data_IF_434514127983
#
_entry.id   IF_434514127983
#
_cell.length_a   1.000
_cell.length_b   1.000
_cell.length_c   1.000
_cell.angle_alpha   90.00
_cell.angle_beta   90.00
_cell.angle_gamma   90.00
#
_symmetry.space_group_name_H-M   'P 1'
#
loop_
_entity.id
_entity.type
_entity.pdbx_description
1 polymer ?
#
# COMPACT_ATOMS: atom_id res chain seq x y z
N UNK A 1 -32.05 36.80 -39.55
CA UNK A 1 -30.30 36.51 -38.33
C UNK A 1 -30.66 36.74 -36.93
N UNK A 2 -30.21 35.39 -36.28
CA UNK A 2 -31.29 35.75 -34.63
C UNK A 2 -30.02 35.83 -34.16
N UNK A 3 -29.53 36.93 -33.11
CA UNK A 3 -28.60 37.18 -32.03
C UNK A 3 -28.62 35.77 -31.18
N UNK A 4 -27.55 35.21 -31.13
CA UNK A 4 -26.92 34.30 -29.96
C UNK A 4 -27.65 35.22 -28.66
N UNK A 5 -28.09 34.14 -27.38
CA UNK A 5 -28.81 34.93 -25.85
C UNK A 5 -27.40 34.97 -25.31
N UNK A 6 -26.64 35.83 -25.36
CA UNK A 6 -25.86 36.08 -24.15
C UNK A 6 -25.58 35.67 -22.99
N UNK A 7 -26.91 35.15 -22.32
CA UNK A 7 -26.60 34.38 -20.83
C UNK A 7 -27.31 32.66 -21.28
N UNK A 8 -26.63 32.32 -22.45
CA UNK A 8 -27.13 30.74 -21.90
C UNK A 8 -25.14 29.96 -21.45
N UNK A 9 -25.73 30.05 -20.58
CA UNK A 9 -24.41 29.82 -19.79
C UNK A 9 -24.52 28.00 -19.97
N UNK A 10 -23.44 27.09 -20.30
CA UNK A 10 -23.35 25.82 -20.73
C UNK A 10 -23.60 25.19 -19.79
N UNK A 11 -24.55 24.36 -20.06
CA UNK A 11 -25.50 23.14 -18.96
C UNK A 11 -23.48 22.88 -18.42
N UNK A 12 -23.99 22.72 -17.23
CA UNK A 12 -22.80 21.81 -16.06
C UNK A 12 -22.46 20.43 -16.96
N UNK A 13 -21.28 20.44 -17.28
CA UNK A 13 -20.69 18.91 -17.16
C UNK A 13 -21.55 18.25 -16.00
N UNK A 14 -22.00 16.97 -16.28
CA UNK A 14 -22.87 15.62 -14.93
C UNK A 14 -21.67 15.52 -13.97
N UNK A 15 -21.67 15.81 -12.62
CA UNK A 15 -20.44 15.47 -12.48
C UNK A 15 -20.34 13.47 -12.13
N UNK A 16 -19.13 13.33 -12.76
CA UNK A 16 -18.58 12.33 -12.74
C UNK A 16 -19.35 11.05 -12.07
N UNK A 17 -20.36 10.32 -12.58
CA UNK A 17 -20.91 9.49 -11.53
C UNK A 17 -20.19 8.54 -10.53
N UNK A 18 -20.60 9.03 -9.47
CA UNK A 18 -19.77 8.14 -8.32
C UNK A 18 -19.94 6.57 -8.60
N UNK A 19 -18.37 6.24 -8.84
CA UNK A 19 -17.95 4.49 -9.23
C UNK A 19 -18.64 4.20 -7.94
N UNK A 20 -19.58 3.24 -7.99
CA UNK A 20 -19.97 2.36 -7.13
C UNK A 20 -19.13 1.07 -7.09
N UNK A 21 -18.18 1.38 -6.38
CA UNK A 21 -17.19 0.53 -6.15
C UNK A 21 -15.34 0.99 -6.25
N UNK A 22 -14.40 0.01 -5.61
CA UNK A 22 -13.18 0.29 -5.96
C UNK A 22 -13.03 -0.11 -7.51
N UNK A 23 -11.81 0.89 -8.05
CA UNK A 23 -11.93 0.71 -9.63
C UNK A 23 -10.96 -1.11 -9.88
N UNK A 24 -11.42 -1.36 -11.07
CA UNK A 24 -11.05 -2.97 -11.68
C UNK A 24 -9.58 -2.85 -11.30
N UNK A 25 -8.66 -2.06 -11.56
CA UNK A 25 -7.32 -1.91 -11.32
C UNK A 25 -7.22 -2.58 -10.03
N UNK A 26 -7.39 -2.42 -8.55
CA UNK A 26 -7.57 -2.42 -7.65
C UNK A 26 -7.51 -3.73 -6.96
N UNK A 27 -9.29 -4.00 -7.97
CA UNK A 27 -9.31 -6.04 -7.51
C UNK A 27 -8.66 -6.63 -8.35
N UNK A 28 -8.21 -6.29 -9.54
CA UNK A 28 -7.17 -7.02 -9.84
C UNK A 28 -5.66 -7.22 -9.44
N UNK A 29 -5.03 -6.23 -8.47
CA UNK A 29 -4.12 -6.22 -7.85
C UNK A 29 -4.05 -7.11 -6.63
N UNK A 30 -5.73 -7.06 -5.62
CA UNK A 30 -5.62 -7.44 -4.72
C UNK A 30 -6.66 -8.86 -5.31
N UNK A 31 -6.60 -9.26 -6.46
CA UNK A 31 -7.08 -10.54 -7.05
C UNK A 31 -5.84 -11.34 -7.29
N UNK A 32 -4.63 -10.89 -7.72
CA UNK A 32 -3.24 -11.65 -8.16
C UNK A 32 -2.90 -11.57 -6.67
N UNK A 33 -3.14 -10.78 -5.15
CA UNK A 33 -2.49 -11.80 -4.04
C UNK A 33 -3.47 -12.51 -3.37
N UNK A 34 -5.00 -12.71 -3.90
CA UNK A 34 -5.46 -13.58 -3.24
C UNK A 34 -5.20 -15.08 -3.94
N UNK A 35 -5.12 -14.93 -5.22
CA UNK A 35 -5.13 -16.09 -5.79
C UNK A 35 -3.49 -16.80 -5.49
N UNK A 36 -2.53 -15.80 -4.82
CA UNK A 36 -1.57 -16.34 -4.77
C UNK A 36 -1.67 -17.03 -3.00
N UNK A 37 -2.57 -16.32 -2.30
CA UNK A 37 -2.53 -16.46 -0.74
C UNK A 37 -3.18 -18.18 -1.14
N UNK A 38 -4.17 -18.11 -1.80
CA UNK A 38 -5.34 -19.47 -1.98
C UNK A 38 -4.95 -20.52 -2.32
N UNK A 39 -3.57 -20.55 -3.37
CA UNK A 39 -2.90 -21.48 -3.93
C UNK A 39 -1.87 -21.82 -2.86
N UNK A 40 -1.37 -21.32 -1.83
CA UNK A 40 -0.30 -21.14 -0.65
C UNK A 40 -1.46 -21.75 0.02
N UNK A 41 -2.78 -21.93 0.61
CA UNK A 41 -3.28 -22.06 1.65
C UNK A 41 -4.03 -23.74 1.24
N UNK A 42 -4.49 -23.68 0.14
CA UNK A 42 -4.72 -24.98 -0.45
C UNK A 42 -3.41 -26.23 -0.33
N UNK A 43 -2.16 -25.63 -0.93
CA UNK A 43 -1.18 -26.25 -0.33
C UNK A 43 -0.52 -26.47 0.93
N UNK A 44 -1.29 -25.71 1.94
CA UNK A 44 -1.10 -26.01 3.55
C UNK A 44 -2.12 -26.64 3.67
N UNK A 45 -3.19 -26.68 2.73
CA UNK A 45 -4.34 -28.12 3.67
C UNK A 45 -3.90 -29.34 2.53
N UNK A 46 -3.01 -29.21 1.63
CA UNK A 46 -2.53 -30.57 0.88
C UNK A 46 -3.61 -31.03 0.10
N UNK A 47 -4.04 -29.89 -0.55
CA UNK A 47 -4.90 -29.68 -1.70
C UNK A 47 -4.16 -29.73 -3.33
N UNK A 48 -3.52 -28.97 -3.16
CA UNK A 48 -2.28 -28.77 -4.11
C UNK A 48 -1.04 -29.58 -3.21
N UNK A 49 0.06 -29.80 -4.66
CA UNK A 49 0.81 -30.56 -4.67
C UNK A 49 2.44 -29.98 -4.04
N UNK A 50 2.94 -30.69 -2.92
CA UNK A 50 3.73 -30.07 -2.61
C UNK A 50 3.62 -29.63 -1.39
N UNK A 51 3.49 -29.96 0.18
CA UNK A 51 3.70 -29.17 1.35
C UNK A 51 4.27 -28.47 1.80
N UNK A 52 5.37 -27.97 0.84
CA UNK A 52 6.51 -26.50 1.29
C UNK A 52 6.16 -25.01 0.07
N UNK A 53 5.05 -25.24 -0.45
CA UNK A 53 4.68 -24.38 -1.91
C UNK A 53 4.96 -22.41 -1.00
N UNK A 54 4.49 -22.91 0.30
CA UNK A 54 4.62 -21.66 1.10
C UNK A 54 5.65 -21.24 1.83
N UNK A 55 6.56 -22.09 2.22
CA UNK A 55 8.06 -22.05 2.90
C UNK A 55 8.73 -21.51 1.59
N UNK A 56 8.46 -22.14 -0.41
CA UNK A 56 9.50 -21.73 -1.38
C UNK A 56 8.81 -20.37 -1.38
N UNK A 57 7.75 -19.91 -1.37
CA UNK A 57 6.91 -18.57 -1.70
C UNK A 57 7.76 -17.45 -1.15
N UNK A 58 8.14 -18.06 -0.18
CA UNK A 58 8.78 -17.00 1.15
C UNK A 58 10.33 -17.05 0.37
N UNK A 59 10.79 -18.16 0.42
CA UNK A 59 12.72 -18.06 0.26
C UNK A 59 12.54 -17.39 -1.17
N UNK A 60 11.98 -17.46 -2.44
CA UNK A 60 12.15 -16.85 -3.59
C UNK A 60 11.87 -15.43 -3.47
N UNK A 61 10.82 -15.06 -2.78
CA UNK A 61 9.71 -14.05 -3.38
C UNK A 61 9.87 -13.04 -1.56
N UNK A 62 9.74 -13.07 -0.67
CA UNK A 62 9.25 -12.61 0.51
C UNK A 62 11.25 -11.87 0.57
N UNK A 63 10.87 -10.37 1.26
CA UNK A 63 12.21 -9.55 1.68
C UNK A 63 13.13 -9.98 2.85
N UNK A 64 14.30 -10.48 2.47
CA UNK A 64 14.98 -10.80 3.48
C UNK A 64 16.04 -10.01 3.97
N UNK A 65 16.16 -9.49 5.48
CA UNK A 65 17.13 -8.54 5.52
C UNK A 65 18.51 -9.00 5.38
N UNK A 66 18.93 -10.36 6.08
CA UNK A 66 19.90 -10.81 5.62
C UNK A 66 20.70 -11.19 4.23
N UNK A 67 19.84 -11.03 3.16
CA UNK A 67 19.97 -10.44 1.88
C UNK A 67 20.66 -8.98 1.82
N UNK A 68 20.24 -8.31 1.96
CA UNK A 68 20.77 -7.16 2.52
C UNK A 68 21.74 -6.38 3.51
N UNK A 69 21.72 -7.71 4.38
CA UNK A 69 23.20 -7.71 5.30
C UNK A 69 24.43 -8.07 4.71
N UNK A 70 24.16 -8.75 3.79
CA UNK A 70 24.90 -10.08 2.97
C UNK A 70 25.55 -11.10 4.19
N UNK A 71 25.19 -11.40 4.83
CA UNK A 71 24.83 -12.29 5.67
C UNK A 71 24.77 -13.90 5.11
N UNK A 72 24.02 -13.90 4.16
CA UNK A 72 23.38 -15.18 3.23
C UNK A 72 23.33 -14.70 1.77
N UNK A 73 23.87 -15.39 0.76
CA UNK A 73 23.59 -15.47 -0.24
C UNK A 73 22.41 -15.55 -1.25
N UNK A 74 21.99 -14.67 -2.10
CA UNK A 74 20.64 -14.93 -3.03
C UNK A 74 20.72 -16.70 -3.89
N UNK A 75 19.64 -17.16 -3.68
CA UNK A 75 18.74 -18.27 -4.72
C UNK A 75 18.46 -18.30 -6.26
N UNK A 76 18.48 -17.09 -6.53
CA UNK A 76 18.85 -16.39 -8.12
C UNK A 76 19.41 -15.07 -8.49
N UNK A 77 19.78 -15.16 -9.44
CA UNK A 77 19.93 -13.71 -10.00
C UNK A 77 19.38 -13.33 -10.10
N UNK A 78 19.55 -11.80 -9.11
CA UNK A 78 18.46 -10.71 -9.08
C UNK A 78 17.44 -10.62 -8.15
N UNK A 79 17.24 -11.44 -7.14
CA UNK A 79 16.71 -11.98 -5.62
C UNK A 79 17.11 -10.47 -5.04
N UNK A 80 17.81 -10.22 -4.81
CA UNK A 80 18.02 -8.88 -4.12
C UNK A 80 17.18 -7.59 -4.10
N UNK A 81 17.04 -7.38 -5.83
CA UNK A 81 16.35 -6.29 -6.17
C UNK A 81 14.55 -6.99 -6.49
N UNK A 82 14.23 -8.40 -6.69
CA UNK A 82 13.06 -9.06 -6.77
C UNK A 82 12.18 -8.27 -5.46
N UNK A 83 12.60 -8.88 -4.62
CA UNK A 83 12.35 -8.99 -3.06
C UNK A 83 11.97 -7.76 -2.20
N UNK A 84 12.18 -6.68 -3.27
CA UNK A 84 11.34 -5.16 -3.16
C UNK A 84 10.15 -4.58 -3.49
N UNK A 85 9.86 -5.57 -4.58
CA UNK A 85 8.38 -5.46 -4.66
C UNK A 85 7.41 -7.06 -4.67
N UNK A 86 8.37 -8.04 -4.72
CA UNK A 86 7.24 -9.50 -4.55
C UNK A 86 7.04 -9.78 -3.42
N UNK A 87 7.59 -9.14 -2.15
CA UNK A 87 6.87 -9.30 -0.61
C UNK A 87 5.94 -8.82 -0.61
N UNK A 88 5.08 -7.34 -1.37
CA UNK A 88 4.01 -7.22 -1.42
C UNK A 88 2.63 -8.11 -1.50
N UNK A 89 3.20 -9.37 -2.80
CA UNK A 89 1.98 -10.29 -2.78
C UNK A 89 1.86 -11.34 -1.87
N UNK A 90 2.84 -11.35 -1.41
CA UNK A 90 2.71 -12.43 -0.24
C UNK A 90 2.32 -12.24 0.92
N UNK A 91 1.34 -13.20 1.42
CA UNK A 91 0.78 -12.83 2.67
C UNK A 91 0.87 -14.38 3.59
N UNK A 92 0.80 -13.77 5.45
CA UNK A 92 0.83 -14.65 6.37
C UNK A 92 -0.57 -15.34 6.48
N UNK A 93 -1.37 -15.75 5.61
CA UNK A 93 -2.56 -16.33 5.85
C UNK A 93 -3.94 -15.45 5.31
N UNK A 94 -4.88 -15.82 5.53
CA UNK A 94 -6.14 -15.21 4.65
C UNK A 94 -6.20 -14.01 5.35
N UNK A 95 -6.43 -13.83 6.67
CA UNK A 95 -6.97 -12.47 7.60
C UNK A 95 -5.48 -11.79 7.31
N UNK A 96 -4.45 -11.83 7.29
CA UNK A 96 -3.49 -11.38 6.86
C UNK A 96 -3.74 -10.53 5.44
N UNK A 97 -4.36 -10.97 4.28
CA UNK A 97 -4.82 -10.70 3.13
C UNK A 97 -5.72 -9.68 3.60
N UNK A 98 -6.92 -10.41 4.09
CA UNK A 98 -7.85 -9.66 4.30
C UNK A 98 -8.03 -8.33 4.56
N UNK A 99 -7.15 -8.01 5.60
CA UNK A 99 -6.61 -6.59 6.64
C UNK A 99 -6.06 -5.73 5.34
N UNK A 100 -4.88 -6.29 4.61
CA UNK A 100 -4.38 -5.61 3.58
C UNK A 100 -4.90 -5.16 2.19
N UNK A 101 -6.08 -5.73 1.89
CA UNK A 101 -7.38 -5.87 0.39
C UNK A 101 -8.57 -5.01 1.34
N UNK A 102 -9.04 -4.70 2.18
CA UNK A 102 -9.70 -3.73 2.90
C UNK A 102 -9.09 -2.45 2.99
N UNK A 103 -8.03 -2.05 3.09
CA UNK A 103 -7.27 -0.47 3.22
C UNK A 103 -6.81 -0.64 1.40
N UNK A 104 -7.01 -1.12 0.91
CA UNK A 104 -5.91 -0.87 -0.84
C UNK A 104 -7.46 -0.70 -1.47
N UNK A 105 -8.77 -1.26 -1.38
CA UNK A 105 -9.30 -1.30 -2.15
C UNK A 105 -10.00 0.05 -1.41
N UNK A 106 -10.77 0.00 -0.30
CA UNK A 106 -11.61 0.93 0.24
C UNK A 106 -10.35 2.83 -0.06
N UNK A 107 -9.33 2.87 0.49
CA UNK A 107 -8.30 4.16 0.50
C UNK A 107 -8.35 4.15 -1.40
N UNK A 108 -7.19 3.00 -1.76
CA UNK A 108 -7.32 3.06 -2.69
C UNK A 108 -8.09 3.70 -3.87
N UNK A 109 -9.35 3.40 -3.49
CA UNK A 109 -10.75 4.00 -4.55
C UNK A 109 -10.13 5.50 -3.98
N UNK A 110 -10.33 6.28 -3.25
CA UNK A 110 -10.39 7.09 -2.86
C UNK A 110 -9.04 8.22 -3.37
N UNK A 111 -7.93 7.54 -3.54
CA UNK A 111 -6.84 7.83 -3.91
C UNK A 111 -6.90 7.91 -5.42
N UNK A 112 -7.31 6.98 -6.07
CA UNK A 112 -7.54 6.27 -7.51
C UNK A 112 -8.51 7.41 -8.33
N UNK A 113 -9.39 8.21 -7.40
CA UNK A 113 -10.40 9.02 -7.92
C UNK A 113 -9.39 10.56 -7.90
N UNK A 114 -8.81 10.63 -7.66
CA UNK A 114 -7.88 11.95 -7.59
C UNK A 114 -6.52 11.77 -8.93
N UNK A 115 -5.79 10.73 -8.54
CA UNK A 115 -4.64 10.87 -9.46
C UNK A 115 -4.40 9.67 -10.47
N UNK A 116 -5.83 8.67 -10.88
CA UNK A 116 -5.91 7.98 -11.23
C UNK A 116 -5.24 6.53 -11.13
N UNK A 117 -5.76 5.55 -11.98
CA UNK A 117 -4.75 4.69 -12.08
C UNK A 117 -3.41 4.25 -11.80
N UNK A 118 -2.90 4.78 -13.05
CA UNK A 118 -1.01 5.16 -12.94
C UNK A 118 -0.78 5.59 -11.52
N UNK A 119 -1.22 6.83 -11.02
CA UNK A 119 -0.71 7.56 -9.79
C UNK A 119 -1.09 6.42 -8.93
N UNK A 120 -2.23 5.90 -8.36
CA UNK A 120 -2.34 5.00 -7.28
C UNK A 120 -1.27 3.58 -7.33
N UNK A 121 -0.98 3.16 -8.58
CA UNK A 121 -0.43 2.28 -8.54
C UNK A 121 1.65 2.59 -8.66
N UNK A 122 1.65 4.06 -8.67
CA UNK A 122 3.11 4.04 -8.87
C UNK A 122 3.20 4.59 -7.00
N UNK A 123 2.31 5.25 -6.39
CA UNK A 123 2.48 5.34 -4.79
C UNK A 123 2.34 3.86 -4.09
N UNK A 124 1.36 2.87 -4.52
CA UNK A 124 1.38 1.77 -4.12
C UNK A 124 3.01 1.11 -4.20
N UNK A 125 3.77 0.84 -5.48
CA UNK A 125 4.84 -0.22 -5.38
C UNK A 125 5.99 1.36 -4.95
N UNK A 126 5.99 2.66 -5.31
CA UNK A 126 6.79 2.99 -4.38
C UNK A 126 6.93 3.32 -3.20
N UNK A 127 5.82 2.79 -2.51
CA UNK A 127 5.44 2.46 -0.97
C UNK A 127 6.18 1.17 -0.49
N UNK A 128 5.61 -0.03 -1.40
CA UNK A 128 6.03 -1.37 -1.38
C UNK A 128 7.69 -0.93 -1.30
N UNK A 129 8.29 -0.53 -1.96
CA UNK A 129 10.16 -0.56 -2.06
C UNK A 129 10.55 0.41 -1.08
N UNK A 130 9.79 1.63 -0.46
CA UNK A 130 10.33 2.49 0.81
C UNK A 130 10.52 2.02 1.80
N UNK A 131 9.25 0.75 2.29
CA UNK A 131 8.86 0.06 2.56
C UNK A 131 9.91 -0.85 3.28
N UNK A 132 10.23 -1.69 2.10
CA UNK A 132 11.56 -2.93 1.93
C UNK A 132 12.63 -2.11 2.49
N UNK A 133 13.12 -1.11 1.77
CA UNK A 133 14.37 0.13 2.23
C UNK A 133 14.33 0.04 3.63
N UNK A 134 12.96 0.98 4.22
CA UNK A 134 13.30 0.96 6.31
C UNK A 134 13.31 -0.12 6.78
N UNK A 135 12.77 -1.50 6.35
CA UNK A 135 13.00 -2.42 6.54
C UNK A 135 14.42 -3.24 6.55
N UNK A 136 14.61 -3.27 5.31
CA UNK A 136 16.18 -3.70 5.29
C UNK A 136 17.45 -2.95 5.60
N UNK A 137 16.91 -1.59 6.59
CA UNK A 137 18.35 -0.46 7.21
C UNK A 137 18.20 -0.40 8.77
N UNK A 138 16.66 -0.93 8.62
CA UNK A 138 16.44 -0.86 10.20
C UNK A 138 15.94 -2.48 11.37
N UNK A 139 15.23 -3.35 10.26
CA UNK A 139 15.19 -4.41 11.33
C UNK A 139 16.61 -5.22 11.57
N UNK A 140 16.54 -5.74 12.29
CA UNK A 140 17.59 -6.71 12.99
C UNK A 140 17.63 -8.33 12.78
N UNK A 141 16.14 -8.20 12.10
CA UNK A 141 15.38 -9.64 12.51
C UNK A 141 15.69 -10.46 11.32
N UNK A 142 16.25 -12.24 11.73
CA UNK A 142 16.45 -12.75 10.07
C UNK A 142 15.67 -13.51 9.70
N UNK A 143 13.75 -12.99 10.14
CA UNK A 143 12.52 -13.41 9.26
C UNK A 143 12.44 -12.61 7.86
N UNK A 144 11.96 -13.15 7.13
CA UNK A 144 10.93 -12.98 6.14
C UNK A 144 9.76 -11.69 6.64
N UNK A 145 10.38 -10.42 5.68
CA UNK A 145 9.13 -9.77 5.93
C UNK A 145 8.29 -9.78 4.84
N UNK A 146 7.13 -9.82 4.43
CA UNK A 146 5.60 -10.30 3.42
C UNK A 146 4.42 -9.41 4.10
N UNK A 147 3.35 -9.17 2.85
CA UNK A 147 2.44 -8.79 2.86
C UNK A 147 2.44 -7.00 2.75
N UNK A 148 1.52 -6.31 1.97
CA UNK A 148 1.22 -5.43 1.14
C UNK A 148 1.06 -4.42 2.31
N UNK A 149 1.16 -4.61 3.49
CA UNK A 149 1.37 -3.11 4.55
C UNK A 149 2.16 -2.00 4.34
N UNK A 150 3.02 -2.07 3.94
CA UNK A 150 3.99 -1.00 3.57
C UNK A 150 3.41 -0.10 2.37
N UNK A 151 3.00 -0.83 1.51
CA UNK A 151 1.93 -0.21 0.25
C UNK A 151 0.94 0.29 0.66
N UNK A 152 -0.26 -0.41 1.77
CA UNK A 152 -1.49 0.26 2.39
C UNK A 152 -0.64 1.43 3.68
N UNK A 153 0.01 1.71 4.18
CA UNK A 153 0.72 2.60 4.92
C UNK A 153 0.81 3.74 4.13
N UNK A 154 1.65 3.77 2.57
CA UNK A 154 1.84 4.89 1.55
C UNK A 154 0.30 5.07 1.35
N UNK A 155 -1.08 4.73 1.00
CA UNK A 155 -2.19 4.97 0.72
C UNK A 155 -2.71 5.58 2.33
N UNK A 156 -2.35 5.36 3.60
CA UNK A 156 -2.67 6.25 4.51
C UNK A 156 -1.79 7.60 4.26
N UNK A 157 -0.98 7.50 4.12
CA UNK A 157 0.47 8.74 3.96
C UNK A 157 0.36 9.79 3.48
N UNK A 158 -0.10 9.02 1.87
CA UNK A 158 -0.79 10.43 0.89
C UNK A 158 -2.05 11.08 1.02
N UNK A 159 -2.99 10.22 1.62
CA UNK A 159 -4.46 11.09 2.58
C UNK A 159 -3.85 11.75 3.31
N UNK A 160 -3.48 11.05 4.08
CA UNK A 160 -3.41 12.21 5.45
C UNK A 160 -2.46 13.55 4.78
N UNK A 161 -1.21 13.44 3.78
CA UNK A 161 -0.62 14.88 3.34
C UNK A 161 -1.58 15.63 2.51
N UNK A 162 -2.54 15.07 2.11
CA UNK A 162 -3.90 15.53 1.26
C UNK A 162 -4.79 16.61 2.38
N UNK A 163 -5.03 15.78 3.44
CA UNK A 163 -5.46 16.40 4.69
C UNK A 163 -5.12 17.64 5.20
N UNK A 164 -3.79 17.28 5.66
CA UNK A 164 -2.99 18.07 6.18
C UNK A 164 -2.37 19.52 4.66
N UNK A 165 -2.19 19.28 3.82
CA UNK A 165 -2.34 20.23 2.49
C UNK A 165 -3.73 21.25 2.42
N UNK A 166 -4.69 20.56 3.05
CA UNK A 166 -6.03 21.20 2.74
C UNK A 166 -6.44 21.94 4.12
N UNK A 167 -5.64 21.11 5.36
CA UNK A 167 -6.32 21.88 6.34
C UNK A 167 -5.14 23.61 6.74
N UNK A 168 -4.12 23.20 6.31
CA UNK A 168 -3.05 24.27 6.20
C UNK A 168 -3.78 25.62 5.42
N UNK A 169 -3.87 25.16 4.03
CA UNK A 169 -4.87 25.85 3.24
C UNK A 169 -5.73 26.94 3.78
N UNK A 170 -7.01 25.98 4.47
CA UNK A 170 -8.29 26.68 5.17
C UNK A 170 -7.97 27.13 6.89
N UNK A 171 -6.84 26.84 7.20
CA UNK A 171 -6.49 27.93 8.53
C UNK A 171 -7.45 26.69 9.49
N UNK A 172 -7.37 25.63 8.94
CA UNK A 172 -8.00 24.42 10.24
C UNK A 172 -7.19 23.91 11.13
N UNK A 173 -7.68 22.98 12.32
CA UNK A 173 -7.72 22.55 13.28
C UNK A 173 -6.47 21.51 12.30
N UNK A 174 -5.22 21.00 12.79
CA UNK A 174 -4.46 19.73 12.36
C UNK A 174 -4.81 18.53 13.05
N UNK A 175 -5.35 18.22 14.75
CA UNK A 175 -5.85 17.60 15.27
C UNK A 175 -6.40 16.25 14.44
N UNK A 176 -7.05 16.11 13.70
CA UNK A 176 -7.33 15.31 12.63
C UNK A 176 -6.08 14.60 11.78
N UNK A 177 -5.66 14.90 11.23
CA UNK A 177 -3.96 14.85 10.84
C UNK A 177 -3.32 13.90 11.70
N UNK A 178 -2.98 14.62 13.28
CA UNK A 178 -2.13 13.91 14.55
C UNK A 178 -2.81 12.73 14.98
N UNK A 179 -3.80 12.93 14.82
CA UNK A 179 -4.83 11.70 15.32
C UNK A 179 -4.80 10.30 14.76
N UNK A 180 -4.74 10.58 12.93
CA UNK A 180 -4.40 9.26 12.35
C UNK A 180 -3.10 8.91 12.52
N UNK A 181 -1.86 9.95 12.57
CA UNK A 181 -0.72 9.51 12.80
C UNK A 181 -0.44 8.64 13.68
N UNK A 182 -1.27 9.39 15.30
CA UNK A 182 -0.77 8.90 16.53
C UNK A 182 -1.78 7.23 16.56
N UNK A 183 -3.22 7.66 16.07
CA UNK A 183 -4.13 5.86 15.95
C UNK A 183 -2.92 4.66 14.99
N UNK A 184 -2.56 5.58 13.58
CA UNK A 184 -1.49 4.67 13.15
C UNK A 184 -0.16 3.85 13.75
N UNK A 185 0.16 4.96 14.75
CA UNK A 185 1.23 4.55 15.52
C UNK A 185 1.24 3.21 16.56
N UNK A 186 -0.23 3.60 17.46
CA UNK A 186 -0.57 2.71 18.48
C UNK A 186 -0.90 1.26 18.01
N UNK A 187 -1.70 1.86 16.96
CA UNK A 187 -1.97 0.48 16.22
C UNK A 187 -0.82 -0.49 15.66
N UNK A 188 0.08 0.10 15.57
CA UNK A 188 1.75 -0.41 14.89
C UNK A 188 2.12 -1.47 16.53
N UNK A 189 1.98 -0.20 17.25
CA UNK A 189 2.95 -0.73 18.63
C UNK A 189 1.83 -1.60 19.58
N UNK A 190 0.34 -2.09 19.30
CA UNK A 190 0.16 -2.76 19.92
C UNK A 190 -0.27 -3.89 18.88
N UNK A 191 -0.09 -4.30 17.66
CA UNK A 191 -0.08 -5.34 17.06
C UNK A 191 1.53 -6.13 16.82
N UNK A 192 2.48 -4.82 17.37
CA UNK A 192 3.75 -5.43 17.54
C UNK A 192 4.13 -5.95 19.02
N UNK A 193 3.48 -5.80 19.56
CA UNK A 193 3.04 -6.55 21.37
C UNK A 193 2.43 -7.90 20.99
N UNK A 194 1.10 -7.63 20.48
CA UNK A 194 0.36 -9.25 20.23
C UNK A 194 1.27 -10.51 19.34
N UNK A 195 2.10 -9.75 18.28
CA UNK A 195 2.36 -10.55 17.25
C UNK A 195 3.86 -10.90 18.19
N UNK A 196 4.08 -10.94 18.91
CA UNK A 196 5.37 -10.89 19.98
C UNK A 196 6.89 -10.47 19.15
N UNK A 197 6.57 -9.44 18.38
CA UNK A 197 7.82 -8.71 17.42
C UNK A 197 7.63 -9.18 16.32
N UNK A 198 7.17 -10.01 15.81
CA UNK A 198 6.56 -10.85 14.41
C UNK A 198 5.90 -9.57 13.16
N UNK A 199 6.35 -7.90 13.62
CA UNK A 199 5.47 -7.26 13.19
C UNK A 199 6.70 -6.01 12.40
N UNK A 200 6.20 -6.42 11.12
CA UNK A 200 7.28 -5.30 10.43
C UNK A 200 6.84 -3.59 9.92
N UNK A 201 7.17 -3.07 11.28
CA UNK A 201 6.58 -1.94 11.34
C UNK A 201 7.83 -0.91 10.84
N UNK A 202 9.13 -1.15 10.85
CA UNK A 202 9.40 -0.48 9.51
C UNK A 202 9.26 -0.39 8.65
N UNK A 203 8.98 -1.23 7.62
CA UNK A 203 7.76 -1.16 6.47
C UNK A 203 6.46 -0.16 6.27
N UNK A 204 5.97 -0.19 7.73
CA UNK A 204 4.85 0.60 7.42
C UNK A 204 5.19 2.22 7.84
N UNK A 205 6.39 2.46 8.49
CA UNK A 205 6.97 3.68 8.45
C UNK A 205 7.26 4.02 7.28
N UNK A 206 8.54 3.65 6.50
CA UNK A 206 9.00 3.73 5.18
C UNK A 206 7.91 3.85 4.35
N UNK A 207 7.06 2.65 4.06
CA UNK A 207 5.62 3.17 3.07
C UNK A 207 5.23 4.85 3.64
N UNK A 208 4.62 4.58 4.81
CA UNK A 208 4.05 6.49 5.16
C UNK A 208 4.37 7.09 4.83
N UNK A 209 5.95 7.14 4.61
CA UNK A 209 6.65 8.33 4.10
C UNK A 209 6.62 9.10 3.29
N UNK A 210 7.05 7.83 2.38
CA UNK A 210 6.75 7.76 0.31
C UNK A 210 5.37 7.85 0.40
N UNK A 211 4.48 7.85 0.82
CA UNK A 211 2.85 8.39 0.40
C UNK A 211 3.04 9.24 1.04
N UNK A 212 3.17 9.87 1.85
CA UNK A 212 3.03 11.54 2.57
C UNK A 212 3.92 12.47 1.29
N UNK A 213 4.91 12.10 1.31
CA UNK A 213 6.31 12.84 0.05
C UNK A 213 5.28 13.07 -1.31
N UNK A 214 4.51 11.71 -1.65
CA UNK A 214 3.77 11.57 -3.02
C UNK A 214 2.98 12.56 -2.78
N UNK A 215 2.33 12.72 -1.84
CA UNK A 215 0.78 13.74 -1.59
C UNK A 215 1.02 15.12 -1.80
N UNK A 216 2.52 15.69 -1.53
CA UNK A 216 3.18 16.73 -1.24
C UNK A 216 3.25 17.15 -3.08
N UNK A 217 3.62 16.51 -3.83
CA UNK A 217 3.52 16.29 -5.09
C UNK A 217 2.65 16.25 -5.75
N UNK A 218 1.69 15.50 -5.79
CA UNK A 218 0.41 15.74 -6.43
C UNK A 218 -0.82 16.50 -5.81
N UNK A 219 -0.54 17.26 -4.60
CA UNK A 219 -1.35 18.47 -4.41
C UNK A 219 -1.06 19.89 -5.20
N UNK A 220 -0.09 19.06 -5.99
CA UNK A 220 0.38 21.02 -6.65
C UNK A 220 -0.58 20.89 -7.89
N UNK A 221 -0.72 19.67 -8.76
CA UNK A 221 -1.81 19.94 -9.75
C UNK A 221 -3.59 19.92 -10.00
N UNK A 222 -4.17 20.06 -8.26
CA UNK A 222 -5.62 20.17 -8.30
C UNK A 222 -5.55 21.61 -8.54
N UNK A 223 -6.88 22.05 -9.35
CA UNK A 223 -7.26 23.28 -9.82
C UNK A 223 -7.43 24.13 -8.41
N UNK A 224 -7.49 25.08 -8.05
CA UNK A 224 -8.07 25.85 -7.18
C UNK A 224 -9.36 26.21 -6.99
#
# INVERSE_FOLDING_TARGET
MTYPDPDRRPAARPAPLSQSGAPGFLWALVGVMAAIELALTASDAGLLGGRDLRSLAYLYGAFWQPLVAGTVLPIYSGQTVAMYVTHAFLHGGLLHLAMNAVILLSLGKVIAARIGAFGTLSVFFLSAIAGGTAFGLISSGAGPMIGASGAAFGFFGIWNAWEFSLRRRRQMPLRPVLATAAGLTLANIALFVFLGGGLAWEAHFGGYVMGWLAGLTFARGLPR
#
